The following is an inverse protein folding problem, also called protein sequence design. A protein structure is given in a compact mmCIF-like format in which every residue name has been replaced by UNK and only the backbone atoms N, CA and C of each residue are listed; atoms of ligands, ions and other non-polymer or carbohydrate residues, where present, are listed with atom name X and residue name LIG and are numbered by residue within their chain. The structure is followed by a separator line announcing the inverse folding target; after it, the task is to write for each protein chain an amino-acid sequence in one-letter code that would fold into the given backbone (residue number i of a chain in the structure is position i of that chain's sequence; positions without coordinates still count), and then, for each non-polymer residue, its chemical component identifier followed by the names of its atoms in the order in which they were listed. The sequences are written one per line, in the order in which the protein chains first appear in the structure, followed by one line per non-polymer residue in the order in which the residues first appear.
data_IF_297136921034
#
_entry.id   IF_297136921034
#
_cell.length_a   1.000
_cell.length_b   1.000
_cell.length_c   1.000
_cell.angle_alpha   90.00
_cell.angle_beta   90.00
_cell.angle_gamma   90.00
#
_symmetry.space_group_name_H-M   'P 1'
#
loop_
_entity.id
_entity.type
_entity.pdbx_description
1 polymer ?
#
# COMPACT_ATOMS: atom_id res chain seq x y z
N UNK A 1 65.56 -15.99 -44.71
CA UNK A 1 64.76 -16.21 -44.06
C UNK A 1 63.99 -14.92 -43.83
N UNK A 2 63.13 -14.64 -43.68
CA UNK A 2 62.20 -13.05 -43.77
C UNK A 2 60.92 -12.94 -43.54
N UNK A 3 60.59 -12.93 -42.28
CA UNK A 3 58.95 -12.91 -42.10
C UNK A 3 58.40 -11.76 -42.38
N UNK A 4 57.70 -11.43 -43.06
CA UNK A 4 57.23 -9.91 -43.00
C UNK A 4 55.80 -10.08 -42.51
N UNK A 5 55.21 -10.00 -40.91
CA UNK A 5 53.70 -9.92 -40.80
C UNK A 5 53.17 -8.92 -41.15
N UNK A 6 51.81 -9.07 -41.88
CA UNK A 6 50.90 -7.50 -42.44
C UNK A 6 50.09 -7.81 -41.06
N UNK A 7 50.12 -6.89 -40.36
CA UNK A 7 48.97 -6.25 -39.57
C UNK A 7 48.11 -5.59 -40.34
N UNK A 8 47.08 -6.42 -40.01
CA UNK A 8 45.29 -5.79 -40.45
C UNK A 8 44.90 -4.55 -39.66
N UNK A 9 44.15 -3.82 -40.07
CA UNK A 9 43.87 -2.90 -39.06
C UNK A 9 42.34 -3.39 -38.13
N UNK A 10 42.42 -2.97 -36.99
CA UNK A 10 41.57 -3.33 -35.83
C UNK A 10 40.14 -2.64 -36.43
N UNK A 11 39.23 -3.14 -36.66
CA UNK A 11 37.97 -3.24 -36.28
C UNK A 11 36.99 -2.27 -35.31
N UNK A 12 37.35 -1.46 -35.04
CA UNK A 12 36.48 -0.94 -33.89
C UNK A 12 35.17 -1.35 -33.55
N UNK A 13 34.91 -2.18 -32.55
CA UNK A 13 33.63 -2.45 -32.24
C UNK A 13 33.02 -1.17 -32.53
N UNK A 14 31.05 -1.33 -32.42
CA UNK A 14 30.46 -0.20 -32.46
C UNK A 14 30.21 -0.11 -31.02
N UNK A 15 29.77 1.15 -30.21
CA UNK A 15 29.73 1.20 -29.18
C UNK A 15 28.17 0.73 -28.55
N UNK A 16 28.15 -0.14 -27.51
CA UNK A 16 27.09 -0.50 -26.92
C UNK A 16 26.29 0.44 -26.84
N UNK A 17 25.22 -0.05 -26.87
CA UNK A 17 23.51 0.66 -26.72
C UNK A 17 23.71 1.56 -25.30
N UNK A 18 23.65 3.05 -25.01
CA UNK A 18 23.25 3.29 -23.97
C UNK A 18 22.54 3.17 -23.79
N UNK A 19 22.04 2.50 -22.40
CA UNK A 19 21.48 2.23 -21.34
C UNK A 19 20.53 3.76 -21.32
N UNK A 20 19.61 4.28 -21.79
CA UNK A 20 18.72 5.03 -21.66
C UNK A 20 17.52 4.95 -20.57
N UNK A 21 17.83 5.41 -19.35
CA UNK A 21 17.28 5.16 -18.54
C UNK A 21 15.54 5.85 -18.80
N UNK A 22 14.80 4.82 -18.91
CA UNK A 22 13.53 4.83 -19.55
C UNK A 22 13.00 5.69 -17.90
N UNK A 23 12.09 6.89 -18.31
CA UNK A 23 11.75 8.18 -18.28
C UNK A 23 10.45 7.15 -17.31
N UNK A 24 10.50 7.57 -15.73
CA UNK A 24 9.03 7.11 -14.84
C UNK A 24 7.96 7.47 -15.17
N UNK A 25 6.89 6.27 -15.89
CA UNK A 25 5.46 6.50 -16.46
C UNK A 25 5.04 7.51 -15.20
N UNK A 26 3.95 8.01 -16.22
CA UNK A 26 2.72 8.62 -15.37
C UNK A 26 1.85 8.47 -15.82
N UNK A 27 0.75 8.76 -14.91
CA UNK A 27 -0.89 8.60 -14.75
C UNK A 27 -1.65 9.68 -14.23
N UNK A 28 -2.32 10.02 -15.08
CA UNK A 28 -3.32 11.33 -15.02
C UNK A 28 -4.27 10.72 -13.97
N UNK A 29 -4.44 11.52 -13.14
CA UNK A 29 -5.34 11.33 -12.04
C UNK A 29 -7.45 11.55 -12.36
N UNK A 30 -8.35 10.63 -12.10
CA UNK A 30 -9.33 11.02 -12.60
C UNK A 30 -10.41 11.26 -11.50
N UNK A 31 -10.99 12.23 -11.14
CA UNK A 31 -11.68 12.42 -10.09
C UNK A 31 -13.10 12.06 -10.42
N UNK A 32 -13.96 11.28 -9.55
CA UNK A 32 -15.43 10.93 -10.21
C UNK A 32 -16.34 11.82 -9.06
N UNK A 33 -17.60 11.80 -9.11
CA UNK A 33 -18.53 12.18 -8.62
C UNK A 33 -19.47 11.42 -7.73
N UNK A 34 -19.59 9.67 -7.47
CA UNK A 34 -20.48 8.82 -7.61
C UNK A 34 -19.76 8.03 -7.08
N UNK A 35 -19.74 7.29 -6.13
CA UNK A 35 -18.62 6.39 -5.82
C UNK A 35 -19.13 4.81 -6.73
N UNK A 36 -17.76 4.17 -6.12
CA UNK A 36 -17.98 2.89 -7.37
C UNK A 36 -18.46 1.81 -5.96
N UNK A 37 -19.24 0.68 -6.61
CA UNK A 37 -19.83 -0.42 -5.84
C UNK A 37 -18.47 -1.47 -5.58
N UNK A 38 -18.04 -2.20 -4.73
CA UNK A 38 -16.83 -2.43 -4.15
C UNK A 38 -17.60 -3.95 -4.74
N UNK A 39 -17.78 -5.11 -5.99
CA UNK A 39 -18.20 -6.30 -5.71
C UNK A 39 -17.47 -6.79 -6.32
N UNK A 40 -16.03 -6.37 -7.42
CA UNK A 40 -15.58 -6.96 -8.31
C UNK A 40 -16.11 -7.04 -9.50
N UNK A 41 -17.33 -6.39 -9.86
CA UNK A 41 -17.82 -6.71 -11.32
C UNK A 41 -17.55 -4.74 -11.95
N UNK A 42 -16.67 -4.21 -12.95
CA UNK A 42 -16.40 -3.89 -13.82
C UNK A 42 -17.82 -3.02 -14.28
N UNK A 43 -18.67 -2.93 -13.87
CA UNK A 43 -20.04 -2.50 -14.69
C UNK A 43 -19.80 -0.64 -14.77
N UNK A 44 -19.62 -0.08 -13.94
CA UNK A 44 -19.95 1.14 -13.35
C UNK A 44 -19.10 1.93 -14.53
N UNK A 45 -19.91 3.00 -15.11
CA UNK A 45 -19.78 3.74 -16.39
C UNK A 45 -17.88 4.49 -16.05
N UNK A 46 -17.86 4.59 -14.55
CA UNK A 46 -16.81 5.47 -14.10
C UNK A 46 -15.32 4.82 -14.89
N UNK A 47 -15.18 3.74 -14.82
CA UNK A 47 -13.93 2.60 -14.83
C UNK A 47 -14.14 3.03 -16.67
N UNK A 48 -14.81 3.02 -17.12
CA UNK A 48 -14.61 3.31 -18.90
C UNK A 48 -13.85 5.27 -19.18
N UNK A 49 -14.16 5.72 -18.29
CA UNK A 49 -13.17 7.14 -18.18
C UNK A 49 -12.68 7.09 -17.46
N UNK A 50 -11.95 6.54 -16.77
CA UNK A 50 -10.43 6.36 -16.30
C UNK A 50 -9.14 5.78 -17.90
N UNK A 51 -8.66 6.20 -17.30
CA UNK A 51 -7.21 6.05 -18.45
C UNK A 51 -6.33 4.84 -17.46
N UNK A 52 -6.27 3.73 -18.64
CA UNK A 52 -6.04 2.49 -18.26
C UNK A 52 -4.49 2.75 -18.14
N UNK A 53 -4.11 2.14 -16.93
CA UNK A 53 -2.37 1.62 -16.38
C UNK A 53 -1.96 0.32 -17.59
N UNK A 54 -1.13 -0.02 -18.55
CA UNK A 54 -1.21 -0.51 -19.50
C UNK A 54 0.10 -0.76 -19.78
N UNK A 55 0.47 -2.03 -20.75
CA UNK A 55 1.89 -2.05 -21.44
C UNK A 55 2.74 -2.40 -19.92
N UNK A 56 2.72 -3.36 -18.86
CA UNK A 56 3.66 -3.81 -17.70
C UNK A 56 4.78 -4.39 -18.67
N UNK A 57 5.88 -4.17 -17.31
CA UNK A 57 7.10 -5.32 -17.89
C UNK A 57 7.27 -5.97 -17.13
N UNK A 58 8.02 -7.38 -17.37
CA UNK A 58 8.37 -8.28 -16.32
C UNK A 58 9.42 -8.32 -15.63
N UNK A 59 9.44 -8.27 -14.31
CA UNK A 59 10.18 -8.31 -12.96
C UNK A 59 10.72 -9.53 -12.63
N UNK A 60 9.85 -9.96 -13.10
CA UNK A 60 10.99 -11.73 -13.17
C UNK A 60 9.85 -12.87 -13.70
N UNK A 61 10.07 -14.08 -14.34
CA UNK A 61 11.74 -13.70 -14.29
C UNK A 61 12.41 -13.84 -15.74
N UNK A 62 11.60 -13.16 -16.16
CA UNK A 62 12.99 -12.42 -17.64
C UNK A 62 12.51 -10.50 -16.80
N UNK A 63 13.18 -10.15 -16.86
CA UNK A 63 13.34 -9.23 -16.66
C UNK A 63 13.50 -7.68 -17.81
N UNK A 64 12.58 -6.85 -17.81
CA UNK A 64 12.24 -6.44 -19.01
C UNK A 64 11.49 -6.90 -19.98
N UNK A 65 11.16 -7.81 -19.68
CA UNK A 65 10.11 -8.61 -21.13
C UNK A 65 8.96 -7.45 -21.04
N UNK A 66 8.37 -7.86 -22.11
CA UNK A 66 6.55 -6.76 -22.19
C UNK A 66 5.80 -8.02 -21.78
N UNK A 67 4.83 -7.87 -21.44
CA UNK A 67 3.81 -8.65 -20.72
C UNK A 67 3.18 -9.59 -22.34
N UNK A 68 2.89 -10.33 -22.28
CA UNK A 68 2.27 -11.02 -23.53
C UNK A 68 0.56 -10.76 -23.65
N UNK A 69 0.55 -9.95 -24.38
CA UNK A 69 -1.39 -9.58 -24.74
C UNK A 69 -2.40 -10.75 -24.19
N UNK A 70 -1.89 -11.63 -24.53
CA UNK A 70 -3.58 -12.69 -24.32
C UNK A 70 -3.80 -12.94 -22.37
N UNK A 71 -2.67 -12.71 -21.81
CA UNK A 71 -2.42 -12.47 -20.68
C UNK A 71 -2.35 -10.65 -19.83
N UNK A 72 -2.37 -10.10 -20.50
CA UNK A 72 -2.39 -9.03 -20.10
C UNK A 72 -2.75 -8.20 -19.11
N UNK A 73 -2.70 -7.31 -18.12
CA UNK A 73 -3.14 -6.17 -17.14
C UNK A 73 -3.58 -5.42 -17.70
N UNK A 74 -4.62 -5.29 -17.61
CA UNK A 74 -5.67 -3.79 -17.55
C UNK A 74 -5.86 -3.13 -15.99
N UNK A 75 -5.32 -2.04 -15.86
CA UNK A 75 -5.83 -1.31 -14.48
C UNK A 75 -6.16 -0.38 -14.45
N UNK A 76 -7.19 0.72 -13.54
CA UNK A 76 -7.43 2.29 -13.72
C UNK A 76 -7.27 2.66 -11.84
N UNK A 77 -7.05 3.58 -12.18
CA UNK A 77 -6.98 4.44 -11.00
C UNK A 77 -7.83 5.87 -10.93
N UNK A 78 -8.96 6.03 -9.97
CA UNK A 78 -10.07 6.62 -9.81
C UNK A 78 -9.72 7.69 -8.29
N UNK A 79 -10.39 8.62 -8.09
CA UNK A 79 -10.36 9.05 -6.80
C UNK A 79 -11.71 10.03 -6.71
N UNK A 80 -12.55 10.17 -5.07
CA UNK A 80 -13.33 10.69 -4.73
C UNK A 80 -12.62 11.76 -3.20
N UNK A 81 -13.97 12.24 -2.90
CA UNK A 81 -13.45 12.94 -1.57
C UNK A 81 -12.97 12.13 -0.45
N UNK A 82 -13.47 10.86 -0.55
CA UNK A 82 -13.41 9.83 0.85
C UNK A 82 -12.02 8.59 0.52
N UNK A 83 -12.04 8.71 -0.68
CA UNK A 83 -10.59 7.50 -1.11
C UNK A 83 -10.31 7.48 -2.47
N UNK A 84 -9.76 6.65 -2.63
CA UNK A 84 -9.19 6.22 -4.27
C UNK A 84 -9.71 4.92 -4.48
N UNK A 85 -9.94 4.49 -5.72
CA UNK A 85 -10.42 3.29 -6.02
C UNK A 85 -9.24 2.51 -6.97
N UNK A 86 -8.63 1.62 -7.44
CA UNK A 86 -8.40 0.80 -7.71
C UNK A 86 -8.97 -0.73 -8.23
N UNK A 87 -8.83 -0.82 -9.43
CA UNK A 87 -9.77 -1.44 -10.20
C UNK A 87 -9.11 -2.40 -11.89
N UNK A 88 -9.82 -3.13 -12.52
CA UNK A 88 -8.83 -3.45 -13.38
C UNK A 88 -9.50 -4.97 -13.70
N UNK A 89 -8.62 -5.48 -14.95
CA UNK A 89 -9.30 -6.88 -15.23
C UNK A 89 -7.07 -7.46 -15.66
N UNK A 90 -7.45 -8.72 -14.99
CA UNK A 90 -6.23 -9.80 -15.41
C UNK A 90 -6.49 -10.78 -16.25
N UNK A 91 -6.43 -10.58 -17.31
CA UNK A 91 -6.53 -11.47 -18.18
C UNK A 91 -5.77 -12.43 -18.16
N UNK A 92 -6.38 -13.85 -18.75
CA UNK A 92 -6.06 -15.28 -18.21
C UNK A 92 -6.01 -16.06 -19.36
N UNK A 93 -5.40 -17.09 -19.85
CA UNK A 93 -5.74 -17.88 -21.27
C UNK A 93 -7.02 -18.90 -20.88
N UNK A 94 -6.49 -19.28 -19.38
CA UNK A 94 -8.48 -20.21 -19.22
C UNK A 94 -8.09 -19.83 -17.48
N UNK A 95 -9.34 -19.85 -17.16
CA UNK A 95 -9.66 -20.52 -16.14
C UNK A 95 -8.74 -21.21 -15.44
N UNK A 96 -8.46 -22.12 -15.49
CA UNK A 96 -7.69 -22.95 -14.73
C UNK A 96 -6.21 -22.96 -14.84
N UNK A 97 -5.19 -21.27 -15.55
CA UNK A 97 -4.09 -21.05 -15.26
C UNK A 97 -4.37 -20.10 -13.78
N UNK A 98 -5.31 -19.94 -13.30
CA UNK A 98 -5.34 -18.65 -12.22
C UNK A 98 -5.16 -19.18 -11.17
N UNK A 99 -3.79 -19.13 -10.29
CA UNK A 99 -3.71 -20.32 -8.87
C UNK A 99 -4.25 -19.30 -7.75
N UNK A 100 -5.34 -20.38 -7.30
CA UNK A 100 -6.22 -20.13 -6.08
C UNK A 100 -6.58 -21.32 -5.48
N UNK A 101 -5.67 -21.34 -4.46
CA UNK A 101 -6.32 -21.75 -3.06
C UNK A 101 -6.66 -20.93 -1.88
N UNK A 102 -7.66 -21.59 -1.20
CA UNK A 102 -8.11 -20.51 -0.16
C UNK A 102 -7.04 -21.11 1.37
N UNK A 103 -6.45 -20.20 1.75
CA UNK A 103 -5.13 -20.54 2.76
C UNK A 103 -5.80 -19.01 3.42
N UNK A 104 -6.48 -18.08 3.16
CA UNK A 104 -7.07 -17.03 4.46
C UNK A 104 -6.42 -16.09 4.35
N UNK A 105 -6.51 -15.29 5.14
CA UNK A 105 -5.71 -13.74 5.71
C UNK A 105 -4.48 -14.02 5.87
N UNK A 106 -3.24 -13.39 4.97
CA UNK A 106 -1.58 -13.25 5.30
C UNK A 106 -1.15 -14.93 4.71
N UNK A 107 -1.59 -15.45 3.97
CA UNK A 107 -1.45 -16.59 3.01
C UNK A 107 -1.00 -16.23 2.08
N UNK A 108 0.09 -15.47 2.22
CA UNK A 108 0.91 -15.02 0.76
C UNK A 108 1.60 -16.07 0.02
N UNK A 109 1.50 -15.43 -1.16
CA UNK A 109 2.32 -16.48 -2.06
C UNK A 109 1.86 -17.77 -2.66
N UNK A 110 0.92 -18.19 -2.50
CA UNK A 110 0.22 -19.18 -3.04
C UNK A 110 -0.68 -19.15 -3.96
N UNK A 111 -1.33 -17.99 -4.39
CA UNK A 111 -2.21 -17.30 -5.53
C UNK A 111 -1.94 -16.68 -6.12
N UNK A 112 -2.50 -15.98 -7.10
CA UNK A 112 -2.20 -14.83 -8.36
C UNK A 112 -2.49 -13.64 -7.05
N UNK A 113 -2.01 -12.71 -7.64
CA UNK A 113 -2.40 -11.16 -7.26
C UNK A 113 -1.78 -9.80 -7.62
N UNK A 114 -2.52 -9.36 -7.58
CA UNK A 114 -2.43 -7.82 -8.05
C UNK A 114 -2.23 -6.80 -6.83
N UNK A 115 -1.35 -5.92 -6.94
CA UNK A 115 -0.89 -4.72 -5.75
C UNK A 115 -0.84 -3.83 -6.20
N UNK A 116 -0.98 -2.73 -5.28
CA UNK A 116 -1.02 -0.71 -5.75
C UNK A 116 0.29 -0.90 -4.58
N UNK A 117 1.49 -0.65 -4.99
CA UNK A 117 2.04 0.09 -3.85
C UNK A 117 2.46 1.84 -4.46
N UNK A 118 1.92 2.54 -3.38
CA UNK A 118 1.99 3.97 -2.84
C UNK A 118 3.04 5.21 -2.29
N UNK A 119 3.58 5.89 -3.15
CA UNK A 119 3.94 6.67 -2.19
C UNK A 119 3.53 8.55 -2.00
N UNK A 120 2.49 8.28 -1.03
CA UNK A 120 1.79 9.44 -0.95
C UNK A 120 2.64 10.89 -0.90
N UNK A 121 3.72 10.54 -0.44
CA UNK A 121 4.89 11.98 0.01
C UNK A 121 5.75 12.20 -0.96
N UNK A 122 6.19 11.11 -2.09
CA UNK A 122 6.90 11.15 -3.07
C UNK A 122 8.36 11.31 -2.18
N UNK A 123 8.43 10.85 -1.43
CA UNK A 123 9.53 11.19 -0.71
C UNK A 123 10.71 9.87 -0.87
N UNK A 124 10.31 8.68 -1.41
CA UNK A 124 10.78 7.20 -2.00
C UNK A 124 11.50 6.47 -1.22
N UNK A 125 10.79 6.90 0.06
CA UNK A 125 11.41 5.86 1.55
C UNK A 125 10.27 5.46 2.23
N UNK A 126 8.87 5.61 2.27
CA UNK A 126 7.53 5.29 2.82
C UNK A 126 6.77 4.94 2.15
N UNK A 127 5.80 3.73 2.13
CA UNK A 127 4.95 3.54 1.04
C UNK A 127 3.97 2.73 1.75
N UNK A 128 2.62 2.72 1.20
CA UNK A 128 1.68 1.69 1.67
C UNK A 128 1.46 0.86 0.06
N UNK A 129 1.41 -0.41 0.84
CA UNK A 129 1.22 -1.69 -0.27
C UNK A 129 -0.36 -2.39 0.52
N UNK A 130 -1.25 -2.33 -0.92
CA UNK A 130 -1.99 -3.02 -1.07
C UNK A 130 -2.79 -4.28 -2.05
N UNK A 131 -3.25 -5.93 -1.44
CA UNK A 131 -3.17 -6.52 -2.44
C UNK A 131 -4.15 -7.45 -2.30
N UNK A 132 -5.13 -8.11 -3.66
CA UNK A 132 -5.60 -8.59 -3.46
C UNK A 132 -5.69 -10.01 -4.58
N UNK A 133 -6.20 -11.11 -3.91
CA UNK A 133 -6.14 -12.27 -4.74
C UNK A 133 -7.53 -12.18 -5.82
N UNK A 134 -7.40 -13.66 -6.97
CA UNK A 134 -8.73 -13.76 -7.61
C UNK A 134 -10.01 -14.56 -6.53
N UNK A 135 -9.63 -14.96 -5.15
CA UNK A 135 -10.21 -15.35 -4.13
C UNK A 135 -10.46 -14.28 -3.12
N UNK A 136 -10.43 -12.69 -3.78
CA UNK A 136 -10.53 -11.44 -2.47
C UNK A 136 -9.96 -11.68 -1.33
N UNK A 137 -8.93 -12.62 -0.78
CA UNK A 137 -7.88 -12.31 0.35
C UNK A 137 -7.41 -11.04 -0.36
N UNK A 138 -6.75 -10.20 0.89
CA UNK A 138 -6.67 -9.22 1.36
C UNK A 138 -5.45 -9.34 2.33
N UNK A 139 -4.18 -8.60 1.76
CA UNK A 139 -3.48 -8.29 2.33
C UNK A 139 -2.41 -6.56 2.06
N UNK A 140 -2.23 -5.98 3.28
CA UNK A 140 -1.59 -4.94 3.03
C UNK A 140 -0.32 -4.75 4.20
N UNK A 141 0.71 -3.81 3.93
CA UNK A 141 1.96 -3.36 4.13
C UNK A 141 1.68 -1.73 4.40
N UNK A 142 2.93 -1.67 5.55
CA UNK A 142 3.64 -0.47 5.39
C UNK A 142 5.24 -0.72 4.86
N UNK A 143 5.51 -0.15 3.97
CA UNK A 143 6.94 -0.07 3.09
C UNK A 143 7.81 1.10 4.24
N UNK A 144 9.01 0.63 3.97
CA UNK A 144 10.07 1.39 5.06
C UNK A 144 11.61 1.53 4.04
N UNK A 145 12.25 2.32 3.96
CA UNK A 145 13.70 1.54 3.75
C UNK A 145 14.20 0.08 4.14
N UNK A 146 15.17 -0.42 3.14
CA UNK A 146 15.74 -1.71 3.49
C UNK A 146 16.37 -2.00 4.69
N UNK A 147 17.07 -0.76 5.22
CA UNK A 147 17.79 -1.06 6.64
C UNK A 147 16.76 -1.25 7.70
N UNK A 148 15.50 -0.98 7.67
CA UNK A 148 14.80 -1.40 8.97
C UNK A 148 14.60 -2.60 9.19
N UNK A 149 14.12 -2.54 10.47
CA UNK A 149 14.08 -4.12 11.22
C UNK A 149 13.12 -5.36 10.55
N UNK A 150 12.62 -5.05 9.35
CA UNK A 150 11.66 -5.70 8.49
C UNK A 150 11.90 -5.92 7.27
N UNK A 151 13.11 -5.63 7.31
CA UNK A 151 13.88 -6.04 5.78
C UNK A 151 13.05 -4.63 4.45
N UNK A 152 12.44 -3.80 5.18
CA UNK A 152 11.35 -2.78 4.63
C UNK A 152 10.18 -3.01 4.23
N UNK A 153 9.50 -3.74 4.51
CA UNK A 153 8.13 -4.33 4.46
C UNK A 153 7.64 -4.53 5.88
N UNK A 154 6.65 -3.95 6.86
CA UNK A 154 5.95 -4.22 7.70
C UNK A 154 4.26 -5.05 7.34
N UNK A 155 4.18 -6.37 7.41
CA UNK A 155 2.97 -6.79 7.61
C UNK A 155 2.24 -6.87 8.42
N UNK A 156 2.54 -6.52 9.68
CA UNK A 156 1.77 -6.61 10.94
C UNK A 156 0.90 -5.09 10.54
N UNK A 157 0.95 -4.42 10.01
CA UNK A 157 0.54 -3.17 9.92
C UNK A 157 -1.28 -3.66 9.22
N UNK A 158 -2.49 -3.42 9.40
CA UNK A 158 -3.50 -3.81 9.29
C UNK A 158 -4.35 -2.38 9.29
N UNK A 159 -4.53 -2.00 7.74
CA UNK A 159 -6.01 -0.99 7.10
C UNK A 159 -7.19 -1.64 7.26
N UNK A 160 -7.72 -0.95 6.97
CA UNK A 160 -9.23 -0.57 7.08
C UNK A 160 -9.80 -0.44 5.63
N UNK A 161 -9.84 -1.26 4.79
CA UNK A 161 -10.46 -1.03 2.94
C UNK A 161 -11.10 -2.28 2.75
N UNK A 162 -11.46 -1.68 1.33
CA UNK A 162 -12.29 -2.80 0.82
C UNK A 162 -12.31 -3.04 -0.32
N UNK A 163 -12.31 -4.89 -0.77
CA UNK A 163 -12.44 -5.03 -1.83
C UNK A 163 -13.11 -5.92 -2.27
N UNK A 164 -13.28 -6.45 -3.90
CA UNK A 164 -14.09 -7.33 -4.46
C UNK A 164 -13.51 -7.61 -5.80
N UNK A 165 -13.50 -9.03 -5.81
CA UNK A 165 -12.45 -9.77 -6.84
C UNK A 165 -13.69 -10.93 -7.69
N UNK A 166 -13.96 -10.80 -8.94
CA UNK A 166 -14.63 -12.18 -9.59
C UNK A 166 -14.03 -12.85 -10.68
N UNK A 167 -13.80 -14.14 -10.15
CA UNK A 167 -13.06 -15.24 -11.45
C UNK A 167 -14.26 -15.16 -12.56
N UNK A 168 -13.46 -14.93 -14.06
CA UNK A 168 -14.52 -15.13 -15.26
C UNK A 168 -13.31 -16.23 -15.98
N UNK A 169 -14.24 -16.90 -17.11
CA UNK A 169 -13.45 -17.85 -18.04
C UNK A 169 -11.95 -17.20 -18.61
N UNK A 170 -11.95 -15.94 -18.64
CA UNK A 170 -10.89 -15.12 -19.65
C UNK A 170 -10.24 -14.45 -18.69
N UNK A 171 -10.03 -14.83 -17.12
CA UNK A 171 -9.23 -14.14 -16.28
C UNK A 171 -10.24 -13.43 -15.08
N UNK A 172 -9.57 -12.74 -14.26
CA UNK A 172 -10.39 -12.32 -13.04
C UNK A 172 -10.32 -10.63 -13.34
N UNK A 173 -11.42 -9.97 -12.69
CA UNK A 173 -11.58 -9.04 -11.94
C UNK A 173 -11.47 -8.72 -10.78
N UNK A 174 -11.19 -7.09 -10.13
CA UNK A 174 -10.86 -7.21 -8.86
C UNK A 174 -11.32 -5.04 -8.94
N UNK A 175 -11.68 -4.88 -7.92
CA UNK A 175 -12.09 -3.48 -7.46
C UNK A 175 -11.60 -3.61 -6.30
N UNK A 176 -11.17 -2.50 -5.60
CA UNK A 176 -10.65 -1.42 -4.28
C UNK A 176 -10.88 -0.58 -3.81
N UNK A 177 -11.18 -0.15 -2.85
CA UNK A 177 -11.47 1.21 -2.13
C UNK A 177 -10.46 1.48 -1.04
N UNK A 178 -9.57 2.66 -1.24
CA UNK A 178 -8.65 2.48 -0.06
C UNK A 178 -9.39 4.02 0.55
N UNK A 179 -9.78 3.96 1.64
CA UNK A 179 -10.17 5.12 2.09
C UNK A 179 -8.86 6.19 2.45
N UNK A 180 -8.90 7.48 2.58
CA UNK A 180 -8.23 8.06 2.87
C UNK A 180 -7.47 8.03 4.84
N UNK A 181 -8.58 7.94 5.52
CA UNK A 181 -7.95 7.17 6.64
C UNK A 181 -6.62 5.93 6.81
N UNK A 182 -6.88 5.08 5.86
CA UNK A 182 -5.96 4.08 5.29
C UNK A 182 -4.32 4.27 5.29
N UNK A 183 -4.18 5.99 4.58
CA UNK A 183 -3.06 6.17 3.82
C UNK A 183 -2.95 7.48 4.85
N UNK A 184 -1.93 7.99 5.29
CA UNK A 184 -1.25 9.20 5.41
C UNK A 184 -0.52 9.81 4.08
N UNK A 185 -1.21 11.56 4.20
CA UNK A 185 -1.13 12.20 3.35
C UNK A 185 -0.81 13.66 3.91
N UNK A 186 0.10 14.37 2.74
CA UNK A 186 0.12 16.07 3.42
C UNK A 186 -0.83 16.92 2.89
N UNK A 187 -1.14 17.95 3.19
CA UNK A 187 -2.14 19.25 2.74
C UNK A 187 -1.60 19.98 1.86
N UNK A 188 -1.76 19.68 0.64
CA UNK A 188 -1.52 20.15 -0.50
C UNK A 188 -2.62 20.17 -1.53
N UNK A 189 -2.62 21.56 -2.29
CA UNK A 189 -3.96 21.68 -3.10
C UNK A 189 -4.06 21.43 -4.66
N UNK A 190 -2.57 20.90 -5.06
CA UNK A 190 -2.15 19.53 -6.06
C UNK A 190 -1.30 18.13 -5.40
N UNK A 191 -1.84 17.35 -5.43
CA UNK A 191 -1.03 16.29 -5.30
C UNK A 191 -0.32 15.07 -6.37
N UNK A 192 0.99 15.08 -6.20
CA UNK A 192 1.39 13.66 -7.16
C UNK A 192 1.40 13.02 -6.02
N UNK A 193 1.76 11.76 -6.22
CA UNK A 193 2.06 10.64 -5.59
C UNK A 193 2.71 9.64 -6.67
N UNK A 194 3.97 9.10 -5.84
CA UNK A 194 4.95 7.89 -6.31
C UNK A 194 3.86 6.47 -6.33
N UNK A 195 3.91 5.67 -7.23
CA UNK A 195 2.69 4.53 -7.18
C UNK A 195 3.70 3.56 -8.26
N UNK A 196 3.33 2.21 -8.10
CA UNK A 196 3.38 1.24 -9.19
C UNK A 196 1.73 0.21 -8.78
N UNK A 197 1.92 -0.53 -9.48
CA UNK A 197 1.13 -1.77 -9.78
C UNK A 197 1.83 -2.64 -10.44
N UNK A 198 1.54 -4.29 -9.24
CA UNK A 198 2.29 -5.25 -9.49
C UNK A 198 0.99 -6.37 -9.58
N UNK A 199 1.34 -7.45 -10.75
CA UNK A 199 0.51 -8.44 -10.75
C UNK A 199 2.11 -9.69 -10.98
N UNK A 200 1.36 -10.86 -9.80
CA UNK A 200 1.92 -12.48 -9.84
C UNK A 200 1.15 -13.14 -10.62
N UNK A 201 1.74 -13.67 -11.24
CA UNK A 201 1.23 -15.19 -11.67
C UNK A 201 1.83 -15.98 -11.29
N UNK A 202 1.28 -17.27 -10.40
CA UNK A 202 2.16 -18.24 -9.30
C UNK A 202 2.39 -19.76 -9.99
N UNK A 203 1.37 -20.01 -10.76
CA UNK A 203 1.92 -21.26 -11.98
C UNK A 203 2.64 -20.87 -12.89
N UNK A 204 3.14 -19.56 -13.22
CA UNK A 204 3.93 -19.37 -14.32
C UNK A 204 5.32 -19.12 -13.27
N UNK A 205 5.51 -18.59 -12.50
CA UNK A 205 6.23 -17.89 -11.60
C UNK A 205 6.80 -16.19 -12.41
N UNK A 206 5.46 -15.75 -12.88
CA UNK A 206 5.84 -14.54 -13.56
C UNK A 206 5.62 -13.15 -12.63
N UNK A 207 6.03 -12.67 -12.58
CA UNK A 207 5.44 -11.10 -11.80
C UNK A 207 5.88 -10.11 -13.19
N UNK A 208 4.96 -8.61 -13.04
CA UNK A 208 5.22 -7.87 -13.52
C UNK A 208 4.81 -6.33 -12.91
N UNK A 209 5.59 -5.65 -13.16
CA UNK A 209 5.44 -4.42 -13.12
C UNK A 209 4.60 -3.04 -13.57
N UNK A 210 3.61 -2.08 -13.64
CA UNK A 210 3.43 -0.78 -14.61
C UNK A 210 4.54 0.00 -14.52
N UNK A 211 5.46 0.63 -14.12
CA UNK A 211 6.85 1.04 -13.77
C UNK A 211 7.23 -0.21 -14.02
N UNK A 212 8.57 0.08 -14.73
CA UNK A 212 9.49 -1.07 -14.94
C UNK A 212 10.74 -0.82 -13.82
N UNK A 213 10.99 -2.07 -13.18
CA UNK A 213 11.61 -2.06 -11.73
C UNK A 213 12.74 -2.85 -12.13
N UNK A 214 14.50 -2.48 -11.63
CA UNK A 214 15.65 -2.72 -12.30
C UNK A 214 16.23 -3.44 -10.81
N UNK A 215 16.07 -4.71 -10.08
CA UNK A 215 16.58 -5.46 -9.07
C UNK A 215 17.71 -5.35 -9.06
N UNK A 216 19.01 -4.49 -9.95
CA UNK A 216 19.99 -4.24 -9.92
C UNK A 216 20.28 -3.13 -9.23
N UNK A 217 19.26 -2.22 -8.88
CA UNK A 217 19.38 -0.86 -8.30
C UNK A 217 18.50 -0.83 -6.78
N UNK A 218 19.06 -0.44 -5.97
CA UNK A 218 18.58 -0.03 -4.69
C UNK A 218 17.23 0.33 -4.49
N UNK A 219 16.51 0.28 -4.15
CA UNK A 219 14.93 0.31 -3.39
C UNK A 219 14.01 0.21 -4.39
N UNK A 220 12.60 -0.17 -4.41
CA UNK A 220 11.65 -0.02 -5.07
C UNK A 220 11.06 1.23 -5.21
N UNK A 221 11.03 1.70 -4.19
CA UNK A 221 10.29 3.23 -4.21
C UNK A 221 10.96 4.53 -4.97
N UNK A 222 12.40 3.97 -5.38
CA UNK A 222 13.03 5.23 -6.01
C UNK A 222 12.80 5.08 -7.33
N UNK A 223 11.99 3.48 -8.01
CA UNK A 223 11.88 3.50 -9.40
C UNK A 223 10.45 3.43 -9.30
N UNK A 224 10.07 4.02 -9.08
CA UNK A 224 8.43 4.34 -9.10
C UNK A 224 7.76 5.13 -10.31
N UNK A 225 6.95 5.31 -10.88
CA UNK A 225 5.76 6.21 -11.63
C UNK A 225 5.43 7.12 -10.63
N UNK A 226 4.26 7.80 -11.51
CA UNK A 226 3.75 8.98 -10.77
C UNK A 226 2.33 9.04 -11.05
N UNK A 227 1.38 9.00 -10.31
CA UNK A 227 -0.39 9.48 -10.17
C UNK A 227 -0.46 10.80 -10.26
N UNK A 228 -0.89 11.37 -11.18
CA UNK A 228 -0.35 12.90 -11.04
C UNK A 228 -1.65 13.88 -11.08
N UNK A 229 -1.79 14.69 -10.78
CA UNK A 229 -3.03 15.69 -10.45
C UNK A 229 -4.23 15.66 -9.41
N UNK A 230 -4.19 15.38 -8.80
CA UNK A 230 -4.74 14.44 -7.43
C UNK A 230 -5.44 15.79 -6.78
N UNK A 231 -6.68 16.13 -6.75
CA UNK A 231 -6.78 17.71 -6.16
C UNK A 231 -8.12 17.76 -4.99
N UNK A 232 -8.32 18.78 -4.81
CA UNK A 232 -9.87 18.78 -3.62
C UNK A 232 -9.67 17.75 -2.46
N UNK A 233 -8.76 16.66 -2.38
CA UNK A 233 -8.41 15.76 -1.08
C UNK A 233 -7.95 16.45 0.12
N UNK A 234 -8.62 15.59 1.41
CA UNK A 234 -8.38 16.17 2.58
C UNK A 234 -7.73 15.33 3.55
N UNK A 235 -6.48 15.41 3.64
CA UNK A 235 -5.98 14.69 4.84
C UNK A 235 -6.88 14.40 6.19
N UNK A 236 -6.83 12.80 6.29
CA UNK A 236 -8.21 12.79 7.48
C UNK A 236 -7.83 13.66 9.01
N UNK A 237 -8.51 14.00 9.52
CA UNK A 237 -8.66 14.16 11.26
C UNK A 237 -7.95 13.56 12.10
N UNK A 238 -6.56 13.04 12.52
CA UNK A 238 -6.12 12.32 13.34
C UNK A 238 -6.17 13.34 15.05
N UNK A 239 -7.36 11.77 15.16
CA UNK A 239 -8.19 12.68 16.52
C UNK A 239 -8.44 11.13 17.40
N UNK A 240 -8.18 10.95 18.53
CA UNK A 240 -8.47 9.62 19.08
C UNK A 240 -8.76 10.09 20.67
N UNK A 241 -10.01 9.66 21.41
CA UNK A 241 -10.44 9.46 22.73
C UNK A 241 -10.11 8.31 23.16
N UNK A 242 -10.09 8.02 23.92
CA UNK A 242 -10.18 7.07 25.16
C UNK A 242 -10.63 7.18 26.25
N UNK A 243 -11.35 7.65 26.51
CA UNK A 243 -12.20 7.43 27.85
C UNK A 243 -11.93 6.52 28.85
N UNK A 244 -12.12 6.80 30.64
CA UNK A 244 -11.46 5.87 31.02
C UNK A 244 -12.87 6.06 32.74
N UNK A 245 -13.03 4.92 33.56
CA UNK A 245 -14.03 4.93 34.75
C UNK A 245 -12.68 4.17 35.83
N UNK A 246 -12.86 4.78 37.27
CA UNK A 246 -12.25 3.93 37.93
C UNK A 246 -13.13 4.06 39.30
N UNK A 247 -13.11 2.59 39.73
CA UNK A 247 -13.70 2.87 41.05
C UNK A 247 -13.10 2.53 42.68
N UNK A 248 -12.30 2.77 43.68
CA UNK A 248 -11.31 2.06 44.18
C UNK A 248 -12.46 2.03 45.53
N UNK A 249 -11.76 1.19 45.83
CA UNK A 249 -12.66 0.59 47.72
C UNK A 249 -11.60 0.62 48.52
N UNK A 250 -11.30 0.98 49.66
CA UNK A 250 -10.47 0.61 50.50
C UNK A 250 -10.75 -0.05 52.05
N UNK A 251 -10.51 -0.79 52.03
CA UNK A 251 -10.73 -1.25 53.52
C UNK A 251 -9.66 -1.42 54.76
N UNK A 252 -10.37 -0.50 55.87
CA UNK A 252 -9.83 0.02 57.10
C UNK A 252 -9.52 -1.02 57.79
N UNK A 253 -8.90 -2.68 58.61
CA UNK A 253 -9.08 -3.03 59.63
C UNK A 253 -8.93 -3.04 60.77
N UNK A 254 -8.64 -1.74 60.91
CA UNK A 254 -8.80 -1.21 62.69
C UNK A 254 -9.98 -0.09 62.54
N UNK A 255 -10.54 -1.09 63.75
CA UNK A 255 -11.90 0.12 63.95
C UNK A 255 -11.54 1.02 64.75
N UNK A 256 -10.85 1.85 64.34
CA UNK A 256 -10.52 3.22 64.84
C UNK A 256 -12.09 4.32 65.31
N UNK A 257 -12.61 4.65 66.17
CA UNK A 257 -13.70 5.66 66.34
C UNK A 257 -13.92 6.66 65.83
N UNK A 258 -15.08 6.79 64.76
CA UNK A 258 -14.49 8.05 64.25
C UNK A 258 -14.41 8.04 62.40
N UNK A 259 -13.48 6.79 62.37
CA UNK A 259 -13.58 6.36 61.06
C UNK A 259 -14.38 5.49 60.39
N UNK A 260 -14.76 5.52 59.23
CA UNK A 260 -15.34 4.60 58.19
C UNK A 260 -14.65 3.14 58.10
N UNK A 261 -14.86 1.81 57.80
CA UNK A 261 -14.03 0.90 57.78
C UNK A 261 -13.76 0.74 55.81
N UNK A 262 -14.59 1.36 55.34
CA UNK A 262 -14.81 1.27 53.78
C UNK A 262 -14.71 3.13 53.50
N UNK A 263 -13.86 3.54 52.80
CA UNK A 263 -13.62 4.90 51.80
C UNK A 263 -13.56 4.17 50.18
N UNK A 264 -14.74 5.02 49.56
CA UNK A 264 -14.56 4.52 48.06
C UNK A 264 -14.11 6.14 47.68
N UNK A 265 -13.51 5.87 46.08
CA UNK A 265 -13.06 7.08 45.50
C UNK A 265 -13.60 6.69 44.00
N UNK A 266 -14.13 7.43 43.34
CA UNK A 266 -14.71 7.11 41.81
C UNK A 266 -13.63 8.13 41.07
N UNK A 267 -13.18 7.67 39.62
CA UNK A 267 -12.10 8.87 39.28
C UNK A 267 -12.63 8.49 37.65
N UNK A 268 -13.02 9.34 37.19
CA UNK A 268 -12.92 9.71 35.35
C UNK A 268 -12.23 10.46 34.71
N UNK A 269 -11.30 9.91 33.77
CA UNK A 269 -10.78 10.82 32.93
C UNK A 269 -11.04 10.77 31.21
N UNK A 270 -9.59 11.05 30.79
CA UNK A 270 -9.76 10.96 29.19
C UNK A 270 -8.25 11.38 28.75
N UNK A 271 -7.87 10.37 28.09
CA UNK A 271 -6.57 10.72 27.34
C UNK A 271 -7.28 11.04 25.75
N UNK A 272 -6.55 12.28 25.18
CA UNK A 272 -6.50 12.89 23.86
C UNK A 272 -5.38 12.84 22.87
N UNK A 273 -5.43 11.88 22.18
CA UNK A 273 -4.08 12.01 20.61
C UNK A 273 -4.88 13.21 19.93
N UNK A 274 -3.95 14.24 19.70
CA UNK A 274 -4.50 15.51 18.50
C UNK A 274 -3.11 15.52 17.39
N UNK A 275 -3.21 14.78 16.25
CA UNK A 275 -2.20 14.91 14.79
C UNK A 275 -1.98 16.08 14.77
N UNK A 276 -1.75 17.12 15.22
CA UNK A 276 -0.94 18.75 14.88
C UNK A 276 -1.08 19.07 13.35
N UNK A 277 -0.07 18.24 12.71
CA UNK A 277 0.51 17.96 11.50
C UNK A 277 1.51 16.70 11.13
N UNK A 278 1.66 16.34 10.50
CA UNK A 278 2.90 15.29 10.25
C UNK A 278 3.88 15.30 11.08
N UNK A 279 4.34 15.94 11.45
CA UNK A 279 5.83 16.69 12.33
C UNK A 279 5.28 16.39 14.09
N UNK A 280 3.81 16.73 14.44
CA UNK A 280 3.60 17.10 15.72
C UNK A 280 2.26 16.46 15.95
N UNK A 281 2.02 15.65 17.50
CA UNK A 281 1.04 14.93 17.69
C UNK A 281 1.17 15.87 19.37
N UNK A 282 -0.07 16.08 19.51
CA UNK A 282 -0.51 16.66 20.44
C UNK A 282 -0.99 15.03 21.61
N UNK A 283 -0.46 14.81 22.81
CA UNK A 283 -0.72 13.69 23.74
C UNK A 283 -1.06 14.29 24.67
N UNK A 284 -2.03 14.28 25.61
CA UNK A 284 -2.83 15.20 26.41
C UNK A 284 -4.09 14.02 27.36
N UNK A 285 -3.62 14.21 28.74
CA UNK A 285 -4.37 13.17 29.68
C UNK A 285 -5.33 14.19 30.47
N UNK A 286 -6.84 14.00 30.83
CA UNK A 286 -7.39 14.56 31.17
C UNK A 286 -8.00 14.29 32.58
N UNK A 287 -7.43 14.25 33.49
CA UNK A 287 -8.04 13.77 34.95
C UNK A 287 -6.90 12.57 35.33
N UNK A 288 -5.96 12.65 35.15
CA UNK A 288 -5.10 11.20 35.41
C UNK A 288 -5.08 10.79 36.51
N UNK A 289 -4.64 9.39 36.33
CA UNK A 289 -4.67 8.05 37.50
C UNK A 289 -3.70 8.18 37.94
N UNK A 290 -3.25 8.41 39.43
CA UNK A 290 -1.73 7.89 39.50
C UNK A 290 -2.27 7.01 40.60
N UNK A 291 -3.15 6.43 40.65
CA UNK A 291 -3.78 5.36 41.91
C UNK A 291 -2.83 3.98 41.43
N UNK A 292 -1.83 4.12 40.41
CA UNK A 292 -1.58 2.47 39.74
C UNK A 292 -0.38 2.83 39.80
N UNK A 293 0.32 4.36 40.18
CA UNK A 293 2.23 3.98 39.67
C UNK A 293 2.58 3.06 40.93
N UNK A 294 3.33 2.21 41.01
CA UNK A 294 4.26 1.91 41.80
C UNK A 294 5.35 2.96 42.35
N UNK A 295 4.91 4.09 43.92
CA UNK A 295 6.14 4.43 44.18
C UNK A 295 7.30 3.72 45.16
N UNK A 296 8.01 3.68 44.51
CA UNK A 296 9.54 3.18 44.89
C UNK A 296 9.52 3.71 45.88
N UNK A 297 9.91 3.05 47.13
CA UNK A 297 10.58 3.86 48.42
C UNK A 297 11.77 2.62 49.13
#
# INVERSE_FOLDING_TARGET
MGSSAQTGPATANPPAPSSGTASARELQAKRIALPVKIDGVLDEPAWKEASPALDYTEFRPKIGGKENHETRTEAFLMYDDDGFYFGGFCYERTKDSIARELTGRDGFGTNDYVGIIIDTYKDRLNGFEYFVTPLNEQWDAKMSPINSDNGGEDFSWNAVWESGTRIHDNGWSFEVFIPYAAIRFGKKEVQDWGFNITRRRRKTEQQVTWNPIDPTKNGFLTQEGFWTGITNIKPPLRLQFSPYFSVYANHFPANQQGQKNWTSKVNGGMDLKYGINQAFTLDATLIPDFGQVQSDN
#
